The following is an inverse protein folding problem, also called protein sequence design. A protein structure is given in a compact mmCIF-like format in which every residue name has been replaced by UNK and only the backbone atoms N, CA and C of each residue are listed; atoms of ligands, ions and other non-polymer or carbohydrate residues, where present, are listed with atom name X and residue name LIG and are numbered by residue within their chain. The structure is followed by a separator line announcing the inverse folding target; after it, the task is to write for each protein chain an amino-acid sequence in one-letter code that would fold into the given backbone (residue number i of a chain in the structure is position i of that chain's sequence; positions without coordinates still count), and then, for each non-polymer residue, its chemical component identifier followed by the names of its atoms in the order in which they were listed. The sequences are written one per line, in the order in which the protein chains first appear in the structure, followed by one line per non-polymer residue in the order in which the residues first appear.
data_IF_127767889662
#
_entry.id   IF_127767889662
#
_cell.length_a   1.000
_cell.length_b   1.000
_cell.length_c   1.000
_cell.angle_alpha   90.00
_cell.angle_beta   90.00
_cell.angle_gamma   90.00
#
_symmetry.space_group_name_H-M   'P 1'
#
loop_
_entity.id
_entity.type
_entity.pdbx_description
1 polymer ?
#
# COMPACT_ATOMS: atom_id res chain seq x y z
N UNK A 1 -29.43 48.06 -62.51
CA UNK A 1 -29.59 48.57 -61.22
C UNK A 1 -28.03 48.07 -60.86
N UNK A 2 -27.69 48.92 -59.66
CA UNK A 2 -26.35 48.52 -58.86
C UNK A 2 -26.67 48.40 -57.28
N UNK A 3 -25.87 47.25 -57.08
CA UNK A 3 -24.72 47.37 -55.35
C UNK A 3 -24.59 48.50 -55.25
N UNK A 4 -23.89 48.89 -53.74
CA UNK A 4 -24.35 48.55 -52.25
C UNK A 4 -25.12 49.41 -51.77
N UNK A 5 -24.92 49.47 -50.15
CA UNK A 5 -24.70 48.43 -49.52
C UNK A 5 -25.66 48.68 -47.99
N UNK A 6 -25.25 48.26 -46.30
CA UNK A 6 -24.00 48.03 -45.33
C UNK A 6 -24.28 47.01 -44.21
N UNK A 7 -23.57 46.70 -43.27
CA UNK A 7 -23.53 46.30 -42.30
C UNK A 7 -23.12 47.39 -41.53
N UNK A 8 -22.59 47.16 -39.94
CA UNK A 8 -22.92 46.54 -38.85
C UNK A 8 -23.69 47.08 -37.57
N UNK A 9 -23.86 46.74 -36.92
CA UNK A 9 -23.29 47.02 -34.96
C UNK A 9 -24.04 45.62 -34.19
N UNK A 10 -23.28 45.16 -33.04
CA UNK A 10 -23.00 44.39 -32.27
C UNK A 10 -23.51 45.89 -30.78
N UNK A 11 -24.56 44.73 -30.18
CA UNK A 11 -24.31 45.05 -28.68
C UNK A 11 -25.27 44.16 -27.95
N UNK A 12 -24.63 43.86 -26.77
CA UNK A 12 -24.98 43.21 -25.78
C UNK A 12 -25.85 44.17 -24.53
N UNK A 13 -26.77 44.01 -24.37
CA UNK A 13 -27.33 43.80 -23.04
C UNK A 13 -28.51 43.27 -21.82
N UNK A 14 -28.37 42.29 -21.53
CA UNK A 14 -28.94 42.26 -20.37
C UNK A 14 -30.60 41.92 -20.11
N UNK A 15 -31.17 40.80 -19.22
CA UNK A 15 -32.61 40.29 -18.75
C UNK A 15 -33.36 40.04 -19.60
N UNK A 16 -33.44 38.55 -19.25
CA UNK A 16 -34.99 38.22 -19.28
C UNK A 16 -34.92 36.82 -17.98
N UNK A 17 -35.30 37.00 -16.85
CA UNK A 17 -35.56 35.67 -15.91
C UNK A 17 -36.85 35.75 -15.80
N UNK A 18 -37.91 34.85 -16.33
CA UNK A 18 -39.49 34.48 -16.19
C UNK A 18 -39.61 33.20 -16.17
N UNK A 19 -39.22 32.37 -14.94
CA UNK A 19 -40.47 31.71 -14.37
C UNK A 19 -41.16 30.97 -15.42
N UNK A 20 -41.25 29.61 -14.99
CA UNK A 20 -42.11 28.66 -15.58
C UNK A 20 -41.98 27.91 -13.81
N UNK A 21 -43.47 28.26 -13.01
CA UNK A 21 -43.72 28.17 -11.52
C UNK A 21 -44.52 26.88 -11.93
N UNK A 22 -43.83 25.73 -11.55
CA UNK A 22 -44.45 24.62 -10.55
C UNK A 22 -45.55 24.12 -9.63
N UNK A 23 -46.65 24.19 -9.48
CA UNK A 23 -47.12 24.08 -7.69
C UNK A 23 -46.72 22.88 -7.62
N UNK A 24 -46.19 22.88 -6.41
CA UNK A 24 -45.75 21.87 -5.89
C UNK A 24 -45.35 22.14 -4.10
N UNK A 25 -45.94 21.66 -3.10
CA UNK A 25 -46.00 22.05 -1.45
C UNK A 25 -44.98 21.99 -1.32
N UNK A 26 -44.32 21.71 -1.59
CA UNK A 26 -42.73 21.66 -0.48
C UNK A 26 -42.07 23.04 -0.14
N UNK A 27 -41.66 23.18 1.16
CA UNK A 27 -41.06 24.47 1.50
C UNK A 27 -39.78 24.55 0.60
N UNK A 28 -39.32 25.47 0.43
CA UNK A 28 -38.25 25.70 -0.14
C UNK A 28 -36.89 25.09 0.47
N UNK A 29 -36.08 24.34 0.10
CA UNK A 29 -34.46 24.04 0.70
C UNK A 29 -33.96 25.55 1.44
N UNK A 30 -33.83 25.12 2.82
CA UNK A 30 -33.04 26.29 3.39
C UNK A 30 -31.81 26.76 2.58
N UNK A 31 -31.51 27.88 2.45
CA UNK A 31 -30.12 28.92 1.56
C UNK A 31 -28.99 28.17 2.36
N UNK A 32 -28.06 28.14 1.88
CA UNK A 32 -26.60 27.05 2.02
C UNK A 32 -26.62 27.82 3.46
N UNK A 33 -26.47 27.25 4.61
CA UNK A 33 -25.89 27.69 5.70
C UNK A 33 -24.48 26.74 5.90
N UNK A 34 -23.22 27.47 5.16
CA UNK A 34 -22.13 26.77 5.69
C UNK A 34 -22.21 26.17 7.13
N UNK A 35 -22.55 24.69 7.29
CA UNK A 35 -22.39 23.92 8.47
C UNK A 35 -21.04 23.93 9.03
N UNK A 36 -20.36 24.99 10.01
CA UNK A 36 -19.23 24.97 10.38
C UNK A 36 -19.40 23.76 11.39
N UNK A 37 -19.06 22.58 10.97
CA UNK A 37 -18.91 21.01 11.10
C UNK A 37 -18.74 21.01 12.54
N UNK A 38 -19.03 21.26 13.59
CA UNK A 38 -18.35 20.99 14.60
C UNK A 38 -18.65 19.83 15.09
N UNK A 39 -17.67 18.85 15.17
CA UNK A 39 -17.46 17.45 14.80
C UNK A 39 -18.40 17.17 16.29
N UNK A 40 -19.40 16.14 16.30
CA UNK A 40 -20.29 15.75 17.65
C UNK A 40 -18.96 15.19 18.20
N UNK A 41 -17.70 14.52 18.18
CA UNK A 41 -17.13 14.26 19.21
C UNK A 41 -15.85 15.29 19.41
N UNK A 42 -15.88 15.43 21.33
CA UNK A 42 -15.00 15.86 22.07
C UNK A 42 -13.55 15.23 21.39
N UNK A 43 -13.03 16.88 21.02
CA UNK A 43 -11.48 16.45 20.85
C UNK A 43 -10.46 15.96 22.16
N UNK A 44 -10.82 16.22 23.17
CA UNK A 44 -10.36 15.60 24.16
C UNK A 44 -10.35 13.86 24.36
N UNK A 45 -11.82 13.48 23.48
CA UNK A 45 -11.74 12.11 23.42
C UNK A 45 -10.53 11.63 22.48
N UNK A 46 -10.55 11.98 21.77
CA UNK A 46 -9.76 11.18 20.22
C UNK A 46 -8.07 11.69 20.97
N UNK A 47 -7.86 12.73 21.56
CA UNK A 47 -6.78 12.89 22.33
C UNK A 47 -6.68 11.65 23.13
N UNK A 48 -7.66 11.48 23.77
CA UNK A 48 -7.52 10.00 25.10
C UNK A 48 -6.84 9.11 24.38
N UNK A 49 -7.85 8.70 23.44
CA UNK A 49 -7.30 7.55 22.39
C UNK A 49 -5.80 7.30 21.86
N UNK A 50 -5.58 8.67 21.16
CA UNK A 50 -4.07 8.42 20.88
C UNK A 50 -3.12 8.20 22.16
N UNK A 51 -3.86 8.76 23.26
CA UNK A 51 -2.27 7.90 24.20
C UNK A 51 -2.64 7.13 24.73
N UNK A 52 -4.30 6.13 24.92
CA UNK A 52 -4.17 4.40 24.66
C UNK A 52 -3.45 4.13 23.96
N UNK A 53 -3.10 4.66 22.40
CA UNK A 53 -2.18 3.62 21.39
C UNK A 53 -0.82 3.70 21.60
N UNK A 54 -0.31 4.28 22.63
CA UNK A 54 1.28 4.64 22.92
C UNK A 54 1.73 3.21 23.16
N UNK A 55 2.63 2.76 22.86
CA UNK A 55 3.60 1.36 23.24
C UNK A 55 4.26 1.21 24.46
N UNK A 56 3.30 0.43 25.60
CA UNK A 56 3.79 0.31 26.59
C UNK A 56 5.21 0.13 27.01
N UNK A 57 6.01 1.36 27.46
CA UNK A 57 7.39 0.98 28.01
C UNK A 57 7.82 -0.29 28.35
N UNK A 58 8.81 -0.72 27.08
CA UNK A 58 9.34 -1.59 27.13
C UNK A 58 10.44 -0.90 28.35
N UNK A 59 10.21 -1.95 29.82
CA UNK A 59 11.11 -1.17 30.56
C UNK A 59 12.77 -1.68 30.23
N UNK A 60 13.56 -0.13 29.83
CA UNK A 60 14.94 -0.56 29.45
C UNK A 60 15.68 -1.08 30.42
N UNK A 61 16.09 -2.05 29.90
CA UNK A 61 16.63 -3.41 30.49
C UNK A 61 17.64 -2.70 31.73
N UNK A 62 17.85 -2.83 33.11
CA UNK A 62 18.48 -2.57 33.97
C UNK A 62 19.89 -2.60 33.84
N UNK A 63 20.55 -1.39 32.97
CA UNK A 63 21.87 -1.19 33.22
C UNK A 63 21.90 -1.02 34.66
N UNK A 64 22.19 -2.34 35.25
CA UNK A 64 22.50 -1.65 37.03
C UNK A 64 23.65 -0.74 37.26
N UNK A 65 23.81 0.60 36.82
CA UNK A 65 25.11 1.05 37.32
C UNK A 65 25.21 1.24 38.70
N UNK A 66 25.14 0.58 39.57
CA UNK A 66 25.97 0.37 40.92
C UNK A 66 26.97 1.73 41.35
N UNK A 67 26.16 2.48 41.93
CA UNK A 67 26.70 3.40 42.64
C UNK A 67 27.25 3.30 43.75
N UNK A 68 28.17 2.82 44.11
CA UNK A 68 29.42 2.63 45.14
C UNK A 68 29.97 4.00 44.98
N UNK A 69 29.50 4.81 45.90
CA UNK A 69 30.40 6.39 46.29
C UNK A 69 31.33 6.27 47.52
N UNK A 70 32.64 5.91 47.21
CA UNK A 70 34.04 6.75 47.93
C UNK A 70 34.69 6.61 47.38
N UNK A 71 35.79 7.33 47.17
CA UNK A 71 36.09 8.58 47.57
C UNK A 71 37.03 9.41 47.25
N UNK A 72 37.16 10.62 47.41
CA UNK A 72 38.23 11.50 46.50
C UNK A 72 39.55 11.26 46.19
N UNK A 73 40.23 12.03 45.21
CA UNK A 73 40.96 12.48 44.93
C UNK A 73 41.45 13.10 43.58
N UNK A 74 42.24 14.36 43.66
CA UNK A 74 42.49 14.95 42.63
C UNK A 74 43.68 14.27 41.32
N UNK A 75 43.49 14.61 40.05
CA UNK A 75 44.23 15.13 39.04
C UNK A 75 43.85 15.06 37.83
N UNK A 76 44.58 16.22 36.87
CA UNK A 76 44.34 16.66 35.72
C UNK A 76 44.82 16.11 34.44
N UNK A 77 44.59 16.37 33.45
CA UNK A 77 44.73 15.76 31.86
C UNK A 77 45.63 15.48 30.99
N UNK A 78 45.32 14.08 30.00
CA UNK A 78 45.85 13.82 29.21
C UNK A 78 44.91 13.17 27.88
N UNK A 79 45.48 13.70 26.75
CA UNK A 79 44.87 13.69 25.42
C UNK A 79 45.35 12.09 24.95
N UNK A 80 45.01 11.26 24.09
CA UNK A 80 45.87 10.66 23.12
C UNK A 80 44.59 9.61 22.59
N UNK A 81 43.90 9.88 21.13
CA UNK A 81 44.67 9.46 19.95
C UNK A 81 44.45 7.36 19.81
N UNK A 82 43.29 7.28 19.39
CA UNK A 82 42.96 6.27 19.19
C UNK A 82 43.64 6.07 17.75
N UNK A 83 44.78 5.11 17.41
CA UNK A 83 45.17 4.37 16.39
C UNK A 83 45.02 3.20 16.16
N UNK A 84 44.42 2.72 14.91
CA UNK A 84 43.79 1.68 14.23
C UNK A 84 45.56 1.03 14.07
N UNK A 85 45.67 -0.27 14.11
CA UNK A 85 46.89 -1.20 13.74
C UNK A 85 46.48 -2.42 13.53
N UNK A 86 46.66 -3.25 12.44
CA UNK A 86 46.12 -4.07 11.51
C UNK A 86 47.54 -5.33 11.56
N UNK A 87 46.86 -6.52 11.16
CA UNK A 87 47.69 -7.49 10.44
C UNK A 87 48.82 -8.56 11.47
N UNK A 88 49.50 -9.58 10.90
CA UNK A 88 48.60 -10.98 10.67
C UNK A 88 49.53 -12.43 11.01
N UNK A 89 48.66 -13.40 11.05
CA UNK A 89 49.57 -14.45 10.51
C UNK A 89 48.72 -15.62 10.12
N UNK A 90 49.26 -16.96 9.32
CA UNK A 90 48.70 -17.25 8.53
C UNK A 90 48.58 -18.98 8.58
N UNK A 91 47.60 -19.58 7.83
CA UNK A 91 47.27 -20.94 7.48
C UNK A 91 47.62 -22.10 8.71
N UNK A 92 46.87 -22.84 8.68
CA UNK A 92 46.68 -24.24 9.31
C UNK A 92 45.39 -25.29 9.23
N UNK A 93 45.88 -26.21 8.13
CA UNK A 93 44.57 -26.86 7.55
C UNK A 93 44.03 -28.26 7.88
N UNK A 94 42.99 -28.49 8.13
CA UNK A 94 42.54 -29.89 8.01
C UNK A 94 40.88 -29.90 8.16
N UNK A 95 40.72 -30.86 6.74
CA UNK A 95 39.08 -31.27 6.62
C UNK A 95 38.72 -32.71 8.08
N UNK A 96 37.80 -33.25 8.38
CA UNK A 96 36.20 -33.16 7.77
C UNK A 96 35.33 -34.03 8.63
N UNK A 97 34.18 -34.47 8.38
CA UNK A 97 32.72 -34.37 8.80
C UNK A 97 32.33 -35.41 9.77
N UNK A 98 31.47 -35.13 10.25
CA UNK A 98 30.22 -36.37 10.52
C UNK A 98 29.12 -35.55 10.34
N UNK A 99 28.01 -36.20 10.11
CA UNK A 99 26.70 -36.03 10.18
C UNK A 99 26.19 -37.63 10.83
N UNK A 100 24.88 -36.94 11.73
CA UNK A 100 23.58 -38.17 12.17
C UNK A 100 22.93 -37.07 13.03
N UNK A 101 22.33 -36.63 13.23
CA UNK A 101 20.37 -37.49 13.07
C UNK A 101 20.22 -37.46 14.69
N UNK A 102 18.20 -37.43 14.68
CA UNK A 102 18.12 -37.12 15.60
C UNK A 102 18.09 -38.09 17.45
N UNK A 103 17.74 -37.74 18.29
CA UNK A 103 17.21 -38.38 19.24
C UNK A 103 16.48 -37.42 20.00
N UNK A 104 15.48 -37.82 20.80
CA UNK A 104 14.67 -36.71 21.44
C UNK A 104 14.66 -38.42 22.92
N UNK A 105 14.84 -37.30 23.89
CA UNK A 105 15.04 -37.99 25.07
C UNK A 105 14.87 -37.11 26.23
N UNK A 106 13.48 -37.21 27.12
CA UNK A 106 13.08 -36.75 27.75
C UNK A 106 13.94 -37.09 29.22
N UNK A 107 14.39 -36.45 30.16
CA UNK A 107 14.61 -36.62 31.90
C UNK A 107 14.01 -35.83 32.68
N UNK A 108 13.34 -36.14 33.43
CA UNK A 108 12.58 -35.85 34.54
C UNK A 108 13.57 -35.55 35.44
N UNK A 109 14.00 -34.70 36.19
CA UNK A 109 14.57 -34.49 37.72
C UNK A 109 13.84 -33.36 38.10
N UNK A 110 12.74 -34.66 39.30
CA UNK A 110 12.15 -34.61 40.41
C UNK A 110 13.28 -34.05 41.29
N UNK A 111 13.11 -33.23 42.25
CA UNK A 111 13.57 -32.61 43.30
C UNK A 111 12.61 -31.97 44.12
N UNK A 112 11.71 -32.67 44.53
CA UNK A 112 10.40 -31.83 45.38
C UNK A 112 10.83 -31.90 46.47
N UNK A 113 10.65 -30.22 46.94
CA UNK A 113 10.63 -29.81 48.05
C UNK A 113 9.55 -28.34 48.51
N UNK A 114 9.03 -29.15 49.45
CA UNK A 114 7.30 -28.51 48.78
C UNK A 114 7.48 -27.32 50.09
N UNK A 115 7.02 -25.94 49.58
CA UNK A 115 6.55 -25.26 50.44
C UNK A 115 5.76 -24.00 49.50
N UNK A 116 4.54 -23.32 49.58
CA UNK A 116 3.61 -22.75 49.23
C UNK A 116 3.79 -21.89 48.78
N UNK A 117 3.59 -22.19 46.97
CA UNK A 117 3.52 -21.09 46.08
C UNK A 117 3.38 -21.43 44.07
N UNK A 118 1.82 -21.76 44.09
CA UNK A 118 1.21 -22.13 43.17
C UNK A 118 0.48 -20.51 42.92
N UNK A 119 1.03 -19.85 41.66
CA UNK A 119 0.02 -18.96 40.63
C UNK A 119 1.15 -17.57 40.40
N UNK A 120 2.22 -17.97 39.64
CA UNK A 120 3.03 -16.72 39.09
C UNK A 120 2.84 -16.64 37.75
N UNK A 121 2.96 -17.92 36.67
CA UNK A 121 3.27 -18.04 35.45
C UNK A 121 1.85 -17.78 34.21
N UNK A 122 0.49 -18.05 35.08
CA UNK A 122 -0.30 -17.56 33.67
C UNK A 122 -0.59 -15.99 33.65
N UNK A 123 -0.29 -15.72 34.79
CA UNK A 123 -1.00 -13.57 34.80
C UNK A 123 -0.03 -13.09 33.42
N UNK A 124 1.02 -13.44 33.01
CA UNK A 124 1.85 -12.39 31.85
C UNK A 124 1.14 -12.74 30.70
N UNK A 125 0.46 -13.74 30.29
CA UNK A 125 -0.13 -13.37 28.98
C UNK A 125 -1.50 -12.93 28.94
N UNK A 126 -2.07 -13.41 29.95
CA UNK A 126 -3.55 -12.32 30.56
C UNK A 126 -3.65 -11.41 30.14
N UNK A 127 -2.58 -10.31 30.85
CA UNK A 127 -2.04 -9.00 31.25
C UNK A 127 -1.47 -8.36 29.45
N UNK A 128 -0.76 -9.22 28.76
CA UNK A 128 -0.54 -8.72 27.39
C UNK A 128 -1.83 -9.18 26.55
N UNK A 129 -2.56 -9.83 26.38
CA UNK A 129 -4.01 -10.18 25.51
C UNK A 129 -5.28 -8.97 25.76
N UNK A 130 -5.07 -8.44 27.73
CA UNK A 130 -5.84 -7.71 28.01
C UNK A 130 -5.48 -6.37 27.26
N UNK A 131 -4.11 -5.81 27.00
CA UNK A 131 -3.33 -4.80 26.74
C UNK A 131 -3.98 -4.70 25.37
N UNK A 132 -3.69 -5.88 24.28
CA UNK A 132 -3.51 -5.61 23.06
C UNK A 132 -5.37 -5.30 22.99
N UNK A 133 -6.57 -6.03 23.67
CA UNK A 133 -7.88 -5.87 23.33
C UNK A 133 -7.98 -4.39 23.78
N UNK A 134 -7.80 -3.65 24.75
CA UNK A 134 -7.66 -2.35 25.49
C UNK A 134 -7.19 -1.41 23.75
N UNK A 135 -5.96 -1.86 23.69
CA UNK A 135 -5.65 -1.11 22.66
C UNK A 135 -6.38 -1.02 21.21
N UNK A 136 -6.96 -2.43 20.45
CA UNK A 136 -7.40 -2.50 19.62
C UNK A 136 -9.15 -1.71 19.23
N UNK A 137 -9.63 -2.00 20.61
CA UNK A 137 -11.13 -1.31 20.80
C UNK A 137 -10.37 0.38 20.51
N UNK A 138 -9.23 1.11 21.15
CA UNK A 138 -9.26 2.61 20.90
C UNK A 138 -8.37 2.44 19.45
N UNK A 139 -7.98 1.73 18.79
CA UNK A 139 -6.88 1.42 17.35
C UNK A 139 -8.58 2.22 16.54
N UNK A 140 -9.38 0.68 16.86
CA UNK A 140 -10.45 0.90 16.01
C UNK A 140 -11.09 1.93 15.71
N UNK A 141 -11.53 2.77 16.84
CA UNK A 141 -12.47 4.06 17.08
C UNK A 141 -11.99 5.06 16.37
N UNK A 142 -10.41 4.99 16.21
CA UNK A 142 -9.22 6.10 15.65
C UNK A 142 -9.41 5.78 14.12
N UNK A 143 -9.47 4.71 13.65
CA UNK A 143 -9.77 4.39 12.64
C UNK A 143 -10.45 4.77 11.24
N UNK A 144 -12.05 4.80 12.65
CA UNK A 144 -13.04 5.39 11.84
C UNK A 144 -13.05 6.80 11.91
N UNK A 145 -12.38 7.03 12.97
CA UNK A 145 -13.22 8.79 13.26
C UNK A 145 -11.33 9.79 12.43
N UNK A 146 -10.83 8.37 11.86
CA UNK A 146 -9.55 9.00 10.89
C UNK A 146 -9.82 9.15 9.26
N UNK A 147 -10.95 8.70 9.57
CA UNK A 147 -11.82 9.14 7.69
C UNK A 147 -12.65 10.82 7.55
N UNK A 148 -12.67 11.44 8.72
CA UNK A 148 -12.96 12.58 8.98
C UNK A 148 -12.00 13.59 8.59
N UNK A 149 -12.12 14.19 7.76
CA UNK A 149 -10.78 15.29 7.46
C UNK A 149 -10.47 16.46 8.94
N UNK A 150 -11.81 16.56 9.39
CA UNK A 150 -11.60 17.39 10.86
C UNK A 150 -10.93 16.68 12.03
N UNK A 151 -10.97 15.51 12.43
CA UNK A 151 -10.65 14.23 12.84
C UNK A 151 -8.81 14.00 12.56
N UNK A 152 -8.81 13.64 11.06
CA UNK A 152 -7.68 13.46 10.47
C UNK A 152 -6.45 14.58 10.69
N UNK A 153 -7.27 16.04 10.55
CA UNK A 153 -6.15 17.21 10.73
C UNK A 153 -5.74 17.46 12.92
N UNK A 154 -7.11 16.44 13.84
CA UNK A 154 -6.82 16.81 14.69
C UNK A 154 -5.64 15.63 15.24
N UNK A 155 -5.71 14.63 14.75
CA UNK A 155 -5.11 13.45 15.05
C UNK A 155 -3.46 13.67 14.92
N UNK A 156 -3.09 14.43 13.86
CA UNK A 156 -2.54 14.33 13.59
C UNK A 156 -1.06 16.01 13.87
N UNK A 157 -1.73 16.87 14.22
CA UNK A 157 -1.73 17.67 15.31
C UNK A 157 -1.16 17.38 16.66
N UNK A 158 -1.94 15.95 17.37
CA UNK A 158 -1.92 15.38 18.23
C UNK A 158 -1.17 14.36 18.56
N UNK A 159 -0.11 14.22 17.19
CA UNK A 159 1.51 13.27 17.33
C UNK A 159 0.46 11.75 16.80
N UNK A 160 -0.32 11.82 16.38
CA UNK A 160 -0.67 10.06 16.16
C UNK A 160 0.02 9.68 14.59
N UNK A 161 0.70 10.19 14.33
CA UNK A 161 1.89 10.00 13.21
C UNK A 161 3.08 9.15 14.34
N UNK A 162 3.48 10.35 14.66
CA UNK A 162 4.47 9.66 15.81
C UNK A 162 4.33 8.28 16.81
N UNK A 163 2.94 8.52 17.27
CA UNK A 163 2.54 7.16 18.39
C UNK A 163 2.35 5.94 17.55
N UNK A 164 1.43 6.17 16.09
CA UNK A 164 1.44 5.01 14.93
C UNK A 164 2.95 4.70 14.69
N UNK A 165 3.79 5.59 14.31
CA UNK A 165 5.00 4.69 13.78
C UNK A 165 5.71 4.11 14.79
N UNK A 166 5.59 4.39 16.16
CA UNK A 166 6.50 3.99 17.28
C UNK A 166 6.18 2.87 17.66
N UNK A 167 4.74 2.44 17.22
CA UNK A 167 3.72 0.86 17.29
C UNK A 167 4.38 0.07 16.27
N UNK A 168 4.63 0.43 15.10
CA UNK A 168 4.51 -0.17 13.67
C UNK A 168 5.77 -0.37 13.95
N UNK A 169 7.37 -0.08 14.88
CA UNK A 169 8.00 -0.16 14.63
C UNK A 169 8.74 -1.53 16.15
N UNK A 170 7.69 -1.83 16.94
CA UNK A 170 7.63 -2.49 18.25
C UNK A 170 6.37 -3.80 18.36
N UNK A 171 5.34 -3.17 17.42
CA UNK A 171 4.43 -4.74 17.43
C UNK A 171 4.94 -5.69 17.10
N UNK A 172 4.37 -6.66 17.29
CA UNK A 172 4.57 -8.20 16.80
C UNK A 172 3.01 -8.67 16.47
N UNK A 173 1.94 -7.75 16.83
CA UNK A 173 0.36 -8.16 16.77
C UNK A 173 0.10 -7.82 15.20
N UNK A 174 -0.18 -8.99 14.32
CA UNK A 174 -0.85 -8.67 12.66
C UNK A 174 -1.51 -7.33 12.75
N UNK A 175 -2.99 -7.76 14.18
CA UNK A 175 -4.02 -6.94 14.16
C UNK A 175 -4.10 -5.37 14.32
N UNK A 176 -2.64 -5.04 15.41
CA UNK A 176 -2.09 -4.11 15.82
C UNK A 176 -1.43 -3.26 14.63
N UNK A 177 -0.67 -3.78 13.93
CA UNK A 177 0.06 -3.48 12.76
C UNK A 177 -1.03 -3.19 11.62
N UNK A 178 -2.25 -3.99 11.29
CA UNK A 178 -3.28 -3.72 10.19
C UNK A 178 -3.88 -2.66 10.57
N UNK A 179 -4.44 -2.12 12.07
CA UNK A 179 -4.95 -1.26 12.27
C UNK A 179 -3.93 0.17 12.32
N UNK A 180 -2.87 -0.07 12.81
CA UNK A 180 -2.17 1.34 12.70
C UNK A 180 -1.94 1.94 11.17
N UNK A 181 -1.79 0.65 10.34
CA UNK A 181 -1.32 0.93 8.31
C UNK A 181 -3.22 1.63 8.42
N UNK A 182 -3.98 0.95 8.13
CA UNK A 182 -5.60 1.25 8.29
C UNK A 182 -5.56 2.80 8.96
N UNK A 183 -5.52 3.21 10.17
CA UNK A 183 -5.48 4.39 10.76
C UNK A 183 -4.61 5.51 9.58
N UNK A 184 -3.06 5.51 9.53
CA UNK A 184 -2.55 6.10 8.68
C UNK A 184 -2.97 6.64 7.10
N UNK A 185 -3.33 5.13 6.44
CA UNK A 185 -4.09 4.95 5.43
C UNK A 185 -5.83 5.69 4.96
N UNK A 186 -6.09 5.99 6.26
CA UNK A 186 -7.33 6.69 6.26
C UNK A 186 -6.88 8.38 6.26
N UNK A 187 -5.61 8.39 7.37
CA UNK A 187 -4.92 10.07 7.49
C UNK A 187 -4.63 10.29 5.77
N UNK A 188 -4.17 9.61 5.17
CA UNK A 188 -3.33 9.76 3.71
C UNK A 188 -4.47 10.35 2.59
N UNK A 189 -5.44 10.29 3.28
CA UNK A 189 -6.88 10.88 2.53
C UNK A 189 -7.23 12.10 2.06
N UNK A 190 -6.76 12.72 3.07
CA UNK A 190 -6.29 14.19 3.14
C UNK A 190 -5.01 15.02 3.17
N UNK A 191 -5.11 16.04 2.04
CA UNK A 191 -4.14 16.83 2.04
C UNK A 191 -2.92 17.48 3.31
N UNK A 192 -3.68 17.88 3.92
CA UNK A 192 -2.84 18.19 5.41
C UNK A 192 -1.93 17.45 6.15
N UNK A 193 -2.87 15.99 6.59
CA UNK A 193 -2.76 14.96 6.80
C UNK A 193 -1.17 14.24 6.41
N UNK A 194 -1.36 14.55 4.82
CA UNK A 194 -0.72 13.57 3.68
C UNK A 194 1.08 14.41 3.87
N UNK A 195 0.62 15.64 3.57
CA UNK A 195 1.76 16.53 4.00
C UNK A 195 2.31 16.14 5.45
N UNK A 196 1.93 16.03 6.00
CA UNK A 196 2.67 15.65 7.13
C UNK A 196 3.16 14.19 7.39
N UNK A 197 2.58 13.08 7.11
CA UNK A 197 2.99 11.61 6.64
C UNK A 197 4.09 11.70 6.12
N UNK A 198 4.13 12.59 4.82
CA UNK A 198 5.45 13.00 4.05
C UNK A 198 6.84 13.51 4.33
N UNK A 199 6.04 14.53 5.83
CA UNK A 199 7.70 14.96 6.39
C UNK A 199 7.70 14.10 7.69
N UNK A 200 7.02 12.85 7.95
CA UNK A 200 7.49 12.11 9.32
C UNK A 200 8.43 11.33 9.10
N UNK A 201 10.09 11.64 9.35
CA UNK A 201 10.82 10.82 9.35
C UNK A 201 11.08 9.24 9.78
N UNK A 202 11.00 8.36 8.98
CA UNK A 202 11.19 6.82 8.75
C UNK A 202 9.55 6.81 8.83
N UNK A 203 8.78 6.95 8.85
CA UNK A 203 7.50 6.44 8.74
C UNK A 203 6.78 5.51 7.10
N UNK A 204 8.02 6.19 6.57
CA UNK A 204 7.56 5.76 4.85
C UNK A 204 8.52 4.70 4.70
N UNK A 205 9.20 4.33 5.33
CA UNK A 205 10.27 3.16 5.67
C UNK A 205 10.04 2.43 6.30
N UNK A 206 9.68 2.76 7.23
CA UNK A 206 8.59 1.57 8.06
C UNK A 206 7.19 1.12 7.49
N UNK A 207 6.69 1.42 6.78
CA UNK A 207 5.68 1.26 6.53
C UNK A 207 5.63 0.61 4.76
N UNK A 208 6.99 0.79 3.97
CA UNK A 208 7.54 -0.09 3.39
C UNK A 208 8.06 -1.54 4.02
N UNK A 209 8.61 -1.46 5.20
CA UNK A 209 8.85 -2.49 5.60
C UNK A 209 7.75 -3.39 5.77
N UNK A 210 6.60 -3.50 6.24
CA UNK A 210 5.74 -4.13 6.69
C UNK A 210 4.93 -4.99 5.14
N UNK A 211 5.41 -4.49 3.66
CA UNK A 211 5.14 -5.57 2.32
C UNK A 211 6.02 -7.05 2.66
N UNK A 212 7.19 -7.20 4.04
CA UNK A 212 7.49 -8.25 4.22
C UNK A 212 6.60 -9.16 5.24
N UNK A 213 5.93 -8.84 5.77
CA UNK A 213 4.99 -9.68 6.78
C UNK A 213 3.75 -10.52 5.56
N UNK A 214 3.37 -11.82 5.80
CA UNK A 214 2.76 -12.30 5.11
C UNK A 214 1.00 -12.52 5.76
N UNK A 215 0.94 -11.32 6.57
CA UNK A 215 -0.58 -11.50 6.98
C UNK A 215 -1.25 -10.37 5.54
N UNK A 216 -2.29 -10.49 5.13
CA UNK A 216 -2.92 -10.13 4.09
C UNK A 216 -3.84 -8.80 4.45
N UNK A 217 -4.67 -8.69 5.61
CA UNK A 217 -4.88 -7.67 5.91
C UNK A 217 -3.80 -6.49 5.78
N UNK A 218 -2.56 -7.01 6.48
CA UNK A 218 -1.61 -5.60 6.89
C UNK A 218 -1.12 -5.48 5.44
N UNK A 219 -0.97 -6.25 4.78
CA UNK A 219 -0.72 -5.52 3.03
C UNK A 219 -1.21 -5.60 2.38
N UNK A 220 -2.77 -6.00 2.29
CA UNK A 220 -3.72 -4.82 1.81
C UNK A 220 -3.95 -3.16 2.12
N UNK A 221 -3.52 -2.68 3.21
CA UNK A 221 -3.63 -1.40 4.30
C UNK A 221 -2.15 -1.05 3.96
N UNK A 222 -1.29 -1.29 3.48
CA UNK A 222 0.22 -1.37 3.02
C UNK A 222 0.35 -1.28 1.49
N UNK A 223 -0.20 -1.81 0.79
CA UNK A 223 -0.61 -1.30 -1.11
C UNK A 223 -1.56 -0.10 -0.97
N UNK A 224 -2.57 -0.63 0.03
CA UNK A 224 -3.35 0.86 -0.47
C UNK A 224 -3.13 2.32 0.21
N UNK A 225 -2.14 2.75 0.96
CA UNK A 225 -1.24 3.74 1.32
C UNK A 225 -0.25 3.97 0.44
N UNK A 226 0.64 3.24 0.02
CA UNK A 226 1.74 3.36 -0.93
C UNK A 226 0.79 3.82 -2.07
N UNK A 227 -0.19 2.92 -2.61
CA UNK A 227 -1.05 3.51 -3.44
C UNK A 227 -1.45 5.65 -3.55
N UNK A 228 -1.61 5.65 -2.42
CA UNK A 228 -2.53 6.74 -2.18
C UNK A 228 -1.20 8.06 -2.34
N UNK A 229 -0.23 7.60 -1.75
CA UNK A 229 0.61 8.55 -1.75
C UNK A 229 1.50 8.58 -3.22
N UNK A 230 1.75 7.47 -3.67
CA UNK A 230 1.87 7.66 -5.23
C UNK A 230 1.35 8.55 -6.16
N UNK A 231 -0.31 8.36 -6.04
CA UNK A 231 -0.72 9.31 -6.75
C UNK A 231 -1.08 10.55 -6.59
N UNK A 232 -0.18 10.79 -5.65
CA UNK A 232 -0.37 12.33 -4.65
C UNK A 232 0.80 13.58 -5.28
N UNK A 233 0.25 14.60 -5.24
CA UNK A 233 1.98 15.77 -5.03
C UNK A 233 3.19 15.24 -4.65
N UNK A 234 3.03 14.70 -3.56
CA UNK A 234 4.06 15.05 -2.47
C UNK A 234 5.35 13.41 -3.20
N UNK A 235 4.23 12.38 -4.24
CA UNK A 235 5.23 11.34 -4.08
C UNK A 235 7.18 11.25 -4.41
N UNK A 236 7.29 11.85 -4.33
CA UNK A 236 9.00 11.89 -4.80
C UNK A 236 9.96 11.36 -3.95
N UNK A 237 9.32 11.23 -2.17
CA UNK A 237 10.35 10.83 -1.73
C UNK A 237 10.05 9.22 -1.57
N UNK A 238 8.94 8.88 -1.65
CA UNK A 238 8.39 7.48 -1.99
C UNK A 238 8.68 6.81 -2.86
N UNK A 239 8.88 7.22 -4.41
CA UNK A 239 9.66 6.77 -5.18
C UNK A 239 11.46 6.33 -5.07
N UNK A 240 12.03 7.25 -4.44
CA UNK A 240 13.19 7.12 -4.07
C UNK A 240 13.22 6.04 -2.99
N UNK A 241 12.35 5.34 -2.30
CA UNK A 241 12.11 4.19 -1.53
C UNK A 241 12.02 3.20 -2.32
N UNK A 242 10.82 3.52 -3.30
CA UNK A 242 10.35 2.37 -3.89
C UNK A 242 11.30 1.94 -4.95
N UNK A 243 12.13 2.27 -5.30
CA UNK A 243 13.04 1.50 -6.38
C UNK A 243 13.83 0.46 -5.94
N UNK A 244 13.94 0.54 -4.73
CA UNK A 244 14.65 -0.45 -4.18
C UNK A 244 14.24 -2.28 -4.67
N UNK A 245 14.99 -2.78 -5.54
CA UNK A 245 14.64 -3.70 -6.63
C UNK A 245 14.05 -5.02 -5.28
N UNK A 246 14.50 -5.14 -4.16
CA UNK A 246 14.05 -5.81 -3.15
C UNK A 246 12.21 -5.67 -2.43
N UNK A 247 12.01 -4.18 -3.06
CA UNK A 247 11.11 -3.95 -2.48
C UNK A 247 10.10 -4.11 -3.93
N UNK A 248 10.52 -3.89 -4.75
CA UNK A 248 10.07 -3.95 -6.00
C UNK A 248 9.40 -6.12 -6.48
N UNK A 249 10.47 -6.81 -6.06
CA UNK A 249 10.36 -7.92 -6.20
C UNK A 249 9.17 -8.28 -5.30
N UNK A 250 9.12 -8.06 -3.80
CA UNK A 250 8.62 -8.45 -3.15
C UNK A 250 6.85 -7.95 -3.37
N UNK A 251 6.60 -6.92 -4.09
CA UNK A 251 5.30 -6.17 -4.65
C UNK A 251 4.99 -7.51 -5.76
N UNK A 252 5.87 -7.79 -6.92
CA UNK A 252 5.59 -8.18 -7.85
C UNK A 252 5.32 -10.23 -6.84
N UNK A 253 5.95 -10.62 -6.21
CA UNK A 253 5.97 -11.92 -5.28
C UNK A 253 4.83 -11.71 -4.71
N UNK A 254 3.97 -10.95 -3.98
CA UNK A 254 2.82 -10.73 -3.47
C UNK A 254 1.41 -11.51 -4.51
N UNK A 255 1.82 -10.47 -6.02
CA UNK A 255 0.45 -10.39 -7.10
C UNK A 255 0.91 -11.91 -7.49
N UNK A 256 2.13 -12.39 -7.70
CA UNK A 256 2.07 -13.52 -8.31
C UNK A 256 1.44 -14.86 -7.11
N UNK A 257 1.83 -14.70 -5.73
CA UNK A 257 1.30 -15.71 -5.60
C UNK A 257 0.10 -16.16 -4.31
N UNK A 258 -0.37 -14.12 -4.28
CA UNK A 258 -1.75 -14.56 -2.84
C UNK A 258 -2.77 -14.92 -3.94
N UNK A 259 -3.84 -15.62 -2.91
CA UNK A 259 -4.76 -16.30 -3.03
C UNK A 259 -6.11 -15.55 -2.72
N UNK A 260 -5.52 -14.23 -1.54
CA UNK A 260 -6.63 -12.98 -1.58
C UNK A 260 -7.15 -12.18 -2.20
N UNK A 261 -8.27 -12.30 -2.52
CA UNK A 261 -8.72 -11.12 -3.59
C UNK A 261 -8.62 -10.21 -4.02
N UNK A 262 -8.99 -9.19 -2.12
CA UNK A 262 -8.16 -8.03 -2.12
C UNK A 262 -7.35 -7.57 -1.80
N UNK A 263 -6.08 -8.51 -1.24
CA UNK A 263 -5.06 -7.91 -1.29
C UNK A 263 -4.08 -8.51 -2.82
N UNK A 264 -4.62 -8.88 -3.97
CA UNK A 264 -4.42 -9.10 -5.40
C UNK A 264 -5.23 -7.91 -6.02
N UNK A 265 -6.30 -7.66 -5.72
CA UNK A 265 -6.77 -6.33 -6.23
C UNK A 265 -5.80 -4.84 -5.80
N UNK A 266 -5.85 -5.18 -4.24
CA UNK A 266 -4.86 -3.40 -4.02
C UNK A 266 -3.34 -3.59 -4.39
N UNK A 267 -2.72 -5.01 -5.17
CA UNK A 267 -1.64 -5.08 -4.99
C UNK A 267 -1.35 -4.82 -6.80
N UNK A 268 -2.17 -4.89 -7.60
CA UNK A 268 -2.47 -4.50 -9.13
C UNK A 268 -3.04 -3.33 -9.22
N UNK A 269 -3.81 -2.42 -8.14
CA UNK A 269 -4.01 -1.39 -8.29
C UNK A 269 -2.58 -0.13 -8.20
N UNK A 270 -1.66 -0.72 -7.24
CA UNK A 270 -0.50 -0.56 -7.02
C UNK A 270 -0.01 -0.20 -8.40
N UNK A 271 0.41 -1.29 -8.84
CA UNK A 271 1.11 -1.61 -9.91
C UNK A 271 0.32 -0.50 -11.01
N UNK A 272 -1.17 -0.44 -11.23
CA UNK A 272 -1.75 0.50 -12.32
C UNK A 272 -1.23 1.84 -11.89
N UNK A 273 -1.29 1.97 -10.29
CA UNK A 273 -1.01 3.29 -10.18
C UNK A 273 0.50 3.79 -10.22
N UNK A 274 1.56 2.44 -10.55
CA UNK A 274 2.69 2.62 -10.96
C UNK A 274 2.80 3.05 -12.30
N UNK A 275 2.12 2.45 -13.48
CA UNK A 275 1.81 2.69 -14.95
C UNK A 275 0.95 4.14 -15.47
N UNK A 276 0.14 4.49 -14.81
CA UNK A 276 -0.44 6.04 -14.82
C UNK A 276 0.33 7.28 -13.91
N UNK A 277 1.30 6.74 -13.15
CA UNK A 277 1.86 7.57 -12.38
C UNK A 277 2.49 8.88 -13.62
N UNK A 278 3.26 9.91 -13.22
CA UNK A 278 3.72 11.03 -13.68
C UNK A 278 5.05 10.50 -14.21
N UNK A 279 5.19 11.03 -15.76
CA UNK A 279 6.16 10.47 -16.90
C UNK A 279 7.71 10.29 -15.62
N UNK A 280 7.95 11.15 -14.71
CA UNK A 280 9.36 11.13 -13.69
C UNK A 280 9.08 9.74 -12.75
N UNK A 281 8.17 9.91 -11.99
CA UNK A 281 7.67 8.36 -11.56
C UNK A 281 7.67 7.25 -12.02
N UNK A 282 6.91 7.46 -13.45
CA UNK A 282 6.88 6.10 -14.26
C UNK A 282 8.48 5.35 -14.71
N UNK A 283 9.34 6.58 -15.31
CA UNK A 283 10.48 6.48 -15.78
C UNK A 283 11.15 5.47 -14.65
N UNK A 284 11.28 6.00 -13.19
CA UNK A 284 12.55 5.25 -12.39
C UNK A 284 11.79 3.87 -12.28
N UNK A 285 10.29 3.70 -11.97
CA UNK A 285 10.51 2.71 -10.93
C UNK A 285 9.50 1.32 -12.41
N UNK A 286 8.92 1.74 -13.56
CA UNK A 286 8.52 0.53 -14.21
C UNK A 286 10.14 0.00 -15.55
N UNK A 287 10.94 0.36 -15.14
CA UNK A 287 12.08 -0.41 -15.87
C UNK A 287 12.51 -1.05 -15.21
N UNK A 288 12.44 -1.30 -13.91
CA UNK A 288 12.92 -2.17 -13.08
C UNK A 288 11.70 -3.21 -12.80
N UNK A 289 10.56 -2.98 -12.46
CA UNK A 289 9.46 -4.16 -12.89
C UNK A 289 9.21 -4.81 -14.11
N UNK A 290 9.09 -4.22 -15.01
CA UNK A 290 9.32 -4.64 -16.73
C UNK A 290 10.49 -5.69 -16.66
N UNK A 291 11.88 -5.05 -16.24
CA UNK A 291 12.92 -6.18 -16.15
C UNK A 291 12.68 -7.54 -15.11
N UNK A 292 12.10 -7.10 -14.01
CA UNK A 292 11.78 -8.06 -13.40
C UNK A 292 9.80 -9.51 -13.69
N UNK A 293 9.53 -8.85 -14.80
CA UNK A 293 8.79 -9.59 -15.27
C UNK A 293 7.20 -9.34 -15.12
N UNK A 294 6.56 -8.07 -15.02
CA UNK A 294 5.73 -7.42 -14.84
C UNK A 294 4.60 -7.88 -15.82
N UNK A 295 5.34 -7.83 -16.92
CA UNK A 295 4.55 -8.17 -18.28
C UNK A 295 3.78 -9.61 -18.49
N UNK A 296 4.95 -10.02 -18.37
CA UNK A 296 4.46 -11.88 -17.75
C UNK A 296 3.23 -12.06 -16.85
N UNK A 297 3.36 -11.78 -15.47
CA UNK A 297 2.59 -12.01 -14.18
C UNK A 297 1.19 -11.58 -14.70
N UNK A 298 1.25 -10.48 -15.35
CA UNK A 298 -0.03 -9.77 -15.86
C UNK A 298 -0.65 -10.96 -16.40
N UNK A 299 -0.14 -11.25 -17.99
CA UNK A 299 -0.43 -12.08 -18.79
C UNK A 299 -0.84 -13.60 -17.98
N UNK A 300 0.02 -13.71 -17.45
CA UNK A 300 -0.25 -15.12 -16.65
C UNK A 300 -1.28 -15.07 -16.16
N UNK A 301 -1.41 -14.05 -14.88
CA UNK A 301 -2.87 -13.57 -14.67
C UNK A 301 -4.10 -13.36 -14.96
N UNK A 302 -3.99 -12.81 -16.13
CA UNK A 302 -5.15 -12.62 -17.09
C UNK A 302 -5.35 -14.01 -17.45
N UNK A 303 -4.92 -15.14 -18.20
CA UNK A 303 -4.71 -16.37 -18.20
C UNK A 303 -5.57 -16.94 -17.12
N UNK A 304 -5.64 -17.45 -15.99
CA UNK A 304 -6.42 -17.56 -14.96
C UNK A 304 -7.22 -17.11 -14.51
N UNK A 305 -8.00 -15.85 -14.76
CA UNK A 305 -9.25 -14.98 -14.80
C UNK A 305 -10.09 -15.48 -15.97
N UNK A 306 -9.37 -15.35 -17.61
CA UNK A 306 -10.32 -15.97 -18.32
C UNK A 306 -10.46 -16.89 -18.37
N UNK A 307 -10.01 -18.13 -17.45
CA UNK A 307 -9.81 -18.80 -17.55
C UNK A 307 -11.15 -19.61 -16.59
N UNK A 308 -11.20 -18.67 -15.57
CA UNK A 308 -12.48 -18.46 -14.12
C UNK A 308 -13.54 -18.18 -14.58
N UNK A 309 -13.42 -17.14 -15.61
CA UNK A 309 -14.60 -16.44 -16.49
C UNK A 309 -15.73 -17.61 -17.24
N UNK A 310 -14.88 -18.48 -17.98
CA UNK A 310 -15.40 -19.43 -18.78
C UNK A 310 -15.85 -20.57 -18.05
N UNK A 311 -15.00 -20.83 -17.05
CA UNK A 311 -15.43 -21.89 -16.21
C UNK A 311 -16.75 -21.55 -15.16
N UNK A 312 -16.35 -20.53 -14.33
CA UNK A 312 -17.53 -20.18 -12.89
C UNK A 312 -18.18 -19.02 -13.28
N UNK A 313 -18.42 -18.14 -14.16
CA UNK A 313 -19.29 -17.17 -14.90
C UNK A 313 -19.71 -16.07 -13.19
N UNK A 314 -18.41 -16.17 -12.82
CA UNK A 314 -18.76 -15.15 -11.15
C UNK A 314 -18.39 -13.54 -11.26
N UNK A 315 -19.84 -12.72 -11.47
CA UNK A 315 -19.42 -11.52 -11.51
C UNK A 315 -18.84 -10.77 -10.91
N UNK A 316 -18.35 -11.43 -9.54
CA UNK A 316 -17.55 -10.37 -8.40
C UNK A 316 -16.39 -10.34 -9.39
N UNK A 317 -15.82 -11.16 -10.40
CA UNK A 317 -14.85 -11.34 -11.16
C UNK A 317 -14.38 -10.17 -12.31
N UNK A 318 -15.47 -9.37 -12.99
CA UNK A 318 -15.30 -8.64 -13.95
C UNK A 318 -14.49 -7.83 -13.65
N UNK A 319 -14.92 -6.64 -12.45
CA UNK A 319 -14.26 -5.43 -12.08
C UNK A 319 -12.47 -5.86 -11.85
N UNK A 320 -12.09 -7.25 -11.77
CA UNK A 320 -10.63 -7.55 -11.11
C UNK A 320 -10.18 -7.85 -13.02
N UNK A 321 -10.94 -8.09 -13.97
CA UNK A 321 -10.51 -8.29 -15.38
C UNK A 321 -10.20 -7.13 -15.26
N UNK A 322 -11.11 -6.36 -15.52
CA UNK A 322 -10.98 -5.26 -15.83
C UNK A 322 -10.25 -4.30 -15.68
N UNK A 323 -9.34 -4.35 -14.25
CA UNK A 323 -8.24 -4.00 -13.67
C UNK A 323 -7.10 -4.76 -14.42
N UNK A 324 -6.90 -5.83 -14.19
CA UNK A 324 -5.64 -6.46 -15.03
C UNK A 324 -5.50 -5.80 -16.27
N UNK A 325 -6.54 -5.80 -17.26
CA UNK A 325 -6.81 -5.16 -18.78
C UNK A 325 -6.21 -3.88 -18.49
N UNK A 326 -6.73 -3.03 -17.44
CA UNK A 326 -6.36 -1.26 -17.26
C UNK A 326 -4.99 -1.35 -17.37
N UNK A 327 -4.11 -2.23 -16.50
CA UNK A 327 -2.78 -2.11 -15.89
C UNK A 327 -2.03 -2.26 -17.65
N UNK A 328 -2.42 -3.50 -18.47
CA UNK A 328 -2.02 -4.06 -19.12
C UNK A 328 -1.97 -3.07 -20.26
N UNK A 329 -3.19 -2.30 -20.39
CA UNK A 329 -3.24 -1.13 -21.55
C UNK A 329 -2.65 -0.19 -21.60
N UNK A 330 -2.73 0.48 -19.81
CA UNK A 330 -1.72 1.57 -19.36
C UNK A 330 0.06 1.40 -19.63
N UNK A 331 0.62 0.38 -19.53
CA UNK A 331 1.77 -0.34 -19.90
C UNK A 331 1.88 -0.64 -21.36
N UNK A 332 1.15 -0.72 -22.56
CA UNK A 332 0.62 -1.08 -24.10
C UNK A 332 0.83 0.29 -24.69
N UNK A 333 0.61 1.05 -24.10
CA UNK A 333 0.76 2.57 -24.88
C UNK A 333 1.67 3.55 -24.24
N UNK A 334 2.69 3.24 -23.55
CA UNK A 334 4.15 3.69 -23.55
C UNK A 334 5.51 3.29 -24.24
N UNK A 335 5.61 4.39 -25.35
CA UNK A 335 6.21 4.21 -26.30
C UNK A 335 7.85 3.04 -25.87
N UNK A 336 7.85 3.23 -24.74
CA UNK A 336 9.56 2.60 -23.90
C UNK A 336 8.94 1.03 -23.98
N UNK A 337 7.86 0.86 -23.61
CA UNK A 337 7.44 -0.45 -23.09
C UNK A 337 6.43 -1.15 -24.06
N UNK A 338 5.59 -1.07 -25.11
CA UNK A 338 4.51 -1.18 -25.80
C UNK A 338 4.96 -2.59 -26.53
N UNK A 339 6.51 -2.73 -26.95
CA UNK A 339 7.18 -3.62 -27.95
C UNK A 339 7.05 -4.74 -26.94
N UNK A 340 7.48 -4.82 -25.75
CA UNK A 340 7.47 -5.81 -24.75
C UNK A 340 6.42 -6.74 -24.61
N UNK A 341 5.24 -5.91 -24.37
CA UNK A 341 3.81 -6.53 -24.51
C UNK A 341 2.97 -6.81 -25.52
N UNK A 342 3.38 -6.06 -26.50
CA UNK A 342 2.93 -6.03 -27.76
C UNK A 342 3.45 -7.60 -28.39
N UNK A 343 4.57 -7.84 -28.49
CA UNK A 343 4.96 -9.14 -29.06
C UNK A 343 4.43 -10.19 -28.08
N UNK A 344 3.93 -10.23 -27.11
CA UNK A 344 3.20 -11.43 -26.49
C UNK A 344 2.41 -11.92 -26.92
N UNK A 345 2.70 -13.00 -27.54
CA UNK A 345 1.48 -13.70 -28.27
C UNK A 345 0.64 -14.82 -27.47
N UNK A 346 1.05 -14.56 -26.79
CA UNK A 346 -0.66 -15.40 -25.69
C UNK A 346 -1.26 -14.28 -25.08
N UNK A 347 -1.35 -13.12 -24.91
CA UNK A 347 -1.98 -11.94 -24.77
C UNK A 347 -2.34 -11.75 -25.54
N UNK A 348 -2.14 -11.73 -27.02
CA UNK A 348 -3.10 -11.47 -28.13
C UNK A 348 -4.30 -12.26 -28.08
N UNK A 349 -3.61 -13.86 -27.90
CA UNK A 349 -4.43 -15.04 -27.91
C UNK A 349 -5.78 -15.02 -26.70
N UNK A 350 -5.52 -14.37 -25.40
CA UNK A 350 -6.31 -14.33 -24.47
C UNK A 350 -7.29 -13.16 -24.84
N UNK A 351 -7.12 -12.23 -25.28
CA UNK A 351 -7.63 -10.80 -25.52
C UNK A 351 -8.74 -11.71 -27.31
N UNK A 352 -8.25 -12.35 -28.02
CA UNK A 352 -8.94 -12.37 -29.20
C UNK A 352 -10.43 -13.97 -28.24
N UNK A 353 -9.79 -14.25 -27.52
CA UNK A 353 -10.45 -15.34 -26.66
C UNK A 353 -11.67 -14.77 -25.66
N UNK A 354 -11.28 -13.88 -24.76
CA UNK A 354 -12.44 -12.59 -24.14
C UNK A 354 -13.31 -12.27 -25.46
N UNK A 355 -13.20 -11.39 -26.22
CA UNK A 355 -13.97 -10.72 -27.27
C UNK A 355 -14.51 -12.39 -28.16
N UNK A 356 -14.64 -13.02 -28.13
CA UNK A 356 -15.21 -14.19 -28.52
C UNK A 356 -16.18 -14.61 -27.76
N UNK A 357 -15.94 -14.43 -26.36
CA UNK A 357 -17.30 -15.05 -25.64
C UNK A 357 -18.90 -14.27 -25.38
N UNK A 358 -19.39 -15.95 -25.44
CA UNK A 358 -20.92 -14.69 -25.35
C UNK A 358 -21.07 -14.03 -24.30
N UNK A 359 -22.55 -13.43 -24.02
CA UNK A 359 -23.25 -12.57 -23.20
C UNK A 359 -22.03 -11.38 -22.42
N UNK A 360 -21.19 -11.05 -23.62
CA UNK A 360 -20.33 -9.18 -23.36
C UNK A 360 -20.84 -8.27 -22.67
N UNK A 361 -22.25 -8.00 -22.61
CA UNK A 361 -22.96 -6.95 -22.05
C UNK A 361 -22.51 -7.00 -20.35
N UNK A 362 -21.95 -8.20 -19.83
CA UNK A 362 -21.58 -8.79 -18.29
C UNK A 362 -20.60 -8.08 -17.83
N UNK A 363 -19.51 -7.72 -19.04
CA UNK A 363 -18.22 -7.93 -19.06
C UNK A 363 -17.42 -6.78 -20.10
N UNK A 364 -18.48 -5.72 -20.61
CA UNK A 364 -18.42 -4.80 -21.24
C UNK A 364 -16.94 -3.71 -21.39
N UNK A 365 -16.44 -3.47 -20.29
CA UNK A 365 -15.05 -2.85 -19.93
C UNK A 365 -14.33 -3.88 -20.24
N UNK A 366 -13.90 -4.63 -20.19
CA UNK A 366 -12.82 -5.80 -20.24
C UNK A 366 -12.94 -6.13 -21.60
N UNK A 367 -14.11 -6.17 -22.39
CA UNK A 367 -14.22 -6.02 -24.05
C UNK A 367 -13.59 -5.13 -24.70
N UNK A 368 -14.06 -3.83 -23.99
CA UNK A 368 -13.28 -2.37 -24.52
C UNK A 368 -12.15 -2.59 -24.52
N UNK A 369 -11.44 -2.29 -23.23
CA UNK A 369 -9.97 -2.77 -23.26
C UNK A 369 -9.14 -3.71 -23.86
N UNK A 370 -9.77 -4.99 -24.05
CA UNK A 370 -9.37 -5.67 -25.18
C UNK A 370 -8.98 -5.54 -26.31
N UNK A 371 -10.30 -4.80 -26.83
CA UNK A 371 -10.14 -4.45 -27.99
C UNK A 371 -9.17 -3.25 -28.28
N UNK A 372 -9.23 -1.98 -27.66
CA UNK A 372 -7.90 -1.06 -27.66
C UNK A 372 -6.66 -1.83 -27.98
N UNK A 373 -6.21 -2.83 -26.38
CA UNK A 373 -5.07 -3.51 -26.33
C UNK A 373 -4.73 -4.46 -27.87
N UNK A 374 -5.69 -4.82 -28.63
CA UNK A 374 -5.71 -5.85 -30.02
C UNK A 374 -5.38 -5.13 -31.15
N UNK A 375 -6.00 -3.39 -30.24
CA UNK A 375 -5.51 -2.41 -32.03
C UNK A 375 -4.11 -2.13 -31.23
N UNK A 376 -3.53 -2.00 -30.26
CA UNK A 376 -2.23 -1.42 -29.78
C UNK A 376 -1.05 -2.78 -30.18
N UNK A 377 -1.35 -3.71 -30.49
CA UNK A 377 -0.74 -4.98 -30.87
C UNK A 377 -0.74 -5.20 -32.19
N UNK A 378 -1.81 -4.79 -32.70
CA UNK A 378 -1.26 -5.31 -34.54
C UNK A 378 -1.06 -3.85 -34.74
N UNK A 379 -0.59 -2.70 -34.16
CA UNK A 379 0.08 -1.66 -34.39
C UNK A 379 1.69 -1.65 -34.53
N UNK A 380 2.22 -2.59 -33.23
CA UNK A 380 3.38 -2.94 -33.10
C UNK A 380 3.73 -3.74 -33.29
N UNK A 381 2.88 -5.20 -33.48
CA UNK A 381 3.50 -6.40 -33.69
C UNK A 381 3.22 -7.00 -35.22
N UNK A 382 3.69 -5.98 -36.23
CA UNK A 382 3.86 -6.12 -37.54
C UNK A 382 3.98 -7.23 -38.11
N UNK A 383 4.73 -8.30 -37.37
CA UNK A 383 4.71 -9.54 -37.52
C UNK A 383 4.08 -10.41 -37.50
N UNK A 384 2.93 -10.32 -35.85
CA UNK A 384 1.81 -11.00 -35.78
C UNK A 384 0.60 -11.04 -36.65
N UNK A 385 0.77 -9.24 -37.08
CA UNK A 385 -0.36 -8.78 -37.82
C UNK A 385 -0.38 -9.46 -39.29
N UNK A 386 1.01 -9.64 -39.86
CA UNK A 386 1.15 -10.48 -41.03
C UNK A 386 0.95 -11.92 -40.90
N UNK A 387 0.98 -12.74 -39.68
CA UNK A 387 0.54 -13.91 -39.67
C UNK A 387 -0.62 -13.55 -39.55
N UNK A 388 -1.80 -13.15 -38.35
CA UNK A 388 -3.08 -12.93 -38.47
C UNK A 388 -3.57 -13.09 -40.55
N UNK A 389 -2.90 -12.08 -40.77
CA UNK A 389 -3.57 -11.99 -42.54
C UNK A 389 -3.22 -13.08 -43.61
N UNK A 390 -2.16 -13.82 -43.41
CA UNK A 390 -2.08 -14.88 -44.01
C UNK A 390 -2.51 -16.36 -43.10
N UNK A 391 -3.01 -16.63 -42.31
CA UNK A 391 -3.59 -17.61 -41.50
C UNK A 391 -5.36 -17.19 -41.67
N UNK A 392 -5.57 -16.98 -42.65
CA UNK A 392 -7.05 -16.08 -42.78
C UNK A 392 -7.76 -16.67 -44.20
N UNK A 393 -7.18 -17.79 -44.90
CA UNK A 393 -7.57 -18.91 -45.51
C UNK A 393 -8.10 -20.21 -45.67
#
# INVERSE_FOLDING_TARGET
MSIPPELPSERNEEALAEEFQSNTHHPPAPADELFDITTTVDPSYIISLIRKLLPANVKCGEISLGYDAHDASTEGPKTEAFRITSSPTENGDKRSPIHVSETMKTAENFVEQSVDGKLYFQNKHEDVAVREEDWEESGCILWDLAASKTHAELMVENFALEVLLATLMVSKSARITEISLGIIGNLSCHDVSRKKITSTNGLIGTVLEQLFLDDAPCLCEACRLITLVLQSEECAFLVEALQSEHILCRVLWIVENTLNLQLLEKSITLLLAVAESKQDVATILLPPLIKLGLPRILVDLLSVEISKLIEERLPERYSFQDLILQTVEALSVMDDYSQEICSNKGLFQLLTQLIKLPDKADFANSCIAASVLTANILTDAADLALEISQGST
#
